data_IF_113444282831
#
_entry.id   IF_113444282831
#
_cell.length_a   1.000
_cell.length_b   1.000
_cell.length_c   1.000
_cell.angle_alpha   90.00
_cell.angle_beta   90.00
_cell.angle_gamma   90.00
#
_symmetry.space_group_name_H-M   'P 1'
#
loop_
_entity.id
_entity.type
_entity.pdbx_description
1 polymer ?
#
# COMPACT_ATOMS: atom_id res chain seq x y z
N UNK A 1 -18.48 -54.11 2.03
CA UNK A 1 -17.19 -52.49 1.82
C UNK A 1 -18.68 -51.32 0.73
N UNK A 2 -18.40 -50.47 1.73
CA UNK A 2 -19.04 -49.03 1.09
C UNK A 2 -18.40 -48.35 0.56
N UNK A 3 -18.05 -47.58 -0.25
CA UNK A 3 -17.17 -47.00 -0.63
C UNK A 3 -17.89 -45.88 -0.17
N UNK A 4 -17.99 -44.86 1.03
CA UNK A 4 -18.74 -43.56 1.00
C UNK A 4 -17.66 -42.70 0.00
N UNK A 5 -18.41 -42.68 -1.38
CA UNK A 5 -17.80 -41.51 -1.93
C UNK A 5 -18.01 -40.13 -1.39
N UNK A 6 -16.83 -39.32 -1.28
CA UNK A 6 -16.26 -37.43 -0.85
C UNK A 6 -17.22 -37.24 -1.71
N UNK A 7 -17.82 -35.67 -1.01
CA UNK A 7 -18.56 -35.35 -1.88
C UNK A 7 -17.42 -34.19 -2.37
N UNK A 8 -18.27 -34.07 -3.74
CA UNK A 8 -16.76 -33.09 -4.28
C UNK A 8 -17.70 -31.91 -4.21
N UNK A 9 -17.03 -31.33 -2.86
CA UNK A 9 -17.98 -29.82 -2.09
C UNK A 9 -17.49 -28.74 -2.41
N UNK A 10 -16.45 -28.75 -4.06
CA UNK A 10 -16.21 -27.15 -4.17
C UNK A 10 -16.76 -27.05 -6.13
N UNK A 11 -17.26 -27.91 -6.71
CA UNK A 11 -17.15 -27.35 -8.40
C UNK A 11 -18.84 -27.40 -8.01
N UNK A 12 -19.81 -27.17 -7.57
CA UNK A 12 -20.99 -26.85 -7.72
C UNK A 12 -21.40 -25.14 -7.16
N UNK A 13 -20.09 -24.77 -6.68
CA UNK A 13 -20.84 -23.30 -5.85
C UNK A 13 -20.65 -21.96 -7.22
N UNK A 14 -21.05 -20.95 -7.20
CA UNK A 14 -21.26 -19.86 -8.36
C UNK A 14 -19.78 -19.03 -7.86
N UNK A 15 -18.95 -18.42 -8.54
CA UNK A 15 -17.57 -18.28 -8.22
C UNK A 15 -17.87 -16.95 -6.97
N UNK A 16 -18.97 -15.91 -7.24
CA UNK A 16 -19.23 -14.93 -6.63
C UNK A 16 -18.96 -15.29 -5.15
N UNK A 17 -19.37 -16.48 -4.40
CA UNK A 17 -19.73 -17.25 -3.28
C UNK A 17 -18.49 -17.99 -2.71
N UNK A 18 -17.21 -18.02 -3.99
CA UNK A 18 -16.28 -18.75 -3.58
C UNK A 18 -15.36 -17.73 -3.01
N UNK A 19 -15.24 -16.22 -4.40
CA UNK A 19 -14.52 -15.16 -3.65
C UNK A 19 -14.60 -14.34 -2.77
N UNK A 20 -16.25 -14.36 -2.46
CA UNK A 20 -16.57 -13.79 -0.88
C UNK A 20 -16.33 -14.82 0.43
N UNK A 21 -15.68 -15.75 0.07
CA UNK A 21 -15.26 -16.83 1.24
C UNK A 21 -13.63 -16.41 1.21
N UNK A 22 -13.33 -16.17 0.37
CA UNK A 22 -11.59 -15.65 0.76
C UNK A 22 -11.80 -14.04 1.25
N UNK A 23 -12.66 -13.11 0.68
CA UNK A 23 -12.57 -11.68 0.96
C UNK A 23 -12.58 -12.09 2.42
N UNK A 24 -13.86 -12.47 3.04
CA UNK A 24 -14.50 -13.12 4.69
C UNK A 24 -13.11 -13.65 5.01
N UNK A 25 -11.98 -14.16 4.97
CA UNK A 25 -11.38 -14.71 5.20
C UNK A 25 -9.90 -13.70 5.69
N UNK A 26 -9.92 -13.01 4.77
CA UNK A 26 -8.85 -11.72 5.01
C UNK A 26 -9.67 -10.82 6.14
N UNK A 27 -10.97 -10.58 5.87
CA UNK A 27 -11.62 -9.20 6.70
C UNK A 27 -11.83 -10.48 7.97
N UNK A 28 -11.87 -11.75 8.40
CA UNK A 28 -11.81 -12.10 9.64
C UNK A 28 -11.27 -11.61 10.97
N UNK A 29 -10.23 -10.61 10.38
CA UNK A 29 -9.27 -10.59 11.79
C UNK A 29 -9.31 -8.60 11.63
N UNK A 30 -10.63 -8.13 12.17
CA UNK A 30 -10.37 -7.23 11.84
C UNK A 30 -9.71 -5.39 12.58
N UNK A 31 -9.19 -6.20 13.80
CA UNK A 31 -8.21 -5.53 14.51
C UNK A 31 -6.54 -5.48 13.43
N UNK A 32 -6.43 -6.29 12.86
CA UNK A 32 -5.03 -6.12 12.06
C UNK A 32 -5.56 -5.70 10.65
N UNK A 33 -6.45 -5.16 10.51
CA UNK A 33 -6.72 -4.53 9.14
C UNK A 33 -7.13 -3.04 9.41
N UNK A 34 -8.04 -2.43 10.35
CA UNK A 34 -8.48 -1.56 10.71
C UNK A 34 -7.79 -1.12 12.28
N UNK A 35 -8.38 -1.69 13.10
CA UNK A 35 -7.87 -1.40 14.49
C UNK A 35 -6.40 -0.83 14.71
N UNK A 36 -5.92 -1.66 14.39
CA UNK A 36 -3.92 -1.47 14.77
C UNK A 36 -3.73 -0.87 14.10
N UNK A 37 -3.99 -0.40 12.70
CA UNK A 37 -3.46 1.05 11.41
C UNK A 37 -4.13 1.82 12.07
N UNK A 38 -5.56 2.39 12.57
CA UNK A 38 -5.99 3.31 12.71
C UNK A 38 -5.41 3.66 14.24
N UNK A 39 -5.58 2.66 14.89
CA UNK A 39 -4.95 3.53 16.40
C UNK A 39 -3.37 3.44 15.96
N UNK A 40 -2.75 2.94 15.47
CA UNK A 40 -1.03 3.66 15.22
C UNK A 40 -1.18 4.91 14.81
N UNK A 41 -2.00 4.91 13.76
CA UNK A 41 -2.29 6.35 12.65
C UNK A 41 -2.45 7.31 13.82
N UNK A 42 -3.63 7.40 14.54
CA UNK A 42 -4.17 8.25 15.68
C UNK A 42 -2.98 8.41 16.50
N UNK A 43 -2.01 7.78 17.28
CA UNK A 43 -0.97 7.55 18.01
C UNK A 43 0.06 8.73 17.05
N UNK A 44 0.45 8.03 16.01
CA UNK A 44 1.51 9.45 15.24
C UNK A 44 0.91 10.23 14.42
N UNK A 45 -0.57 10.75 14.75
CA UNK A 45 -0.99 11.72 14.53
C UNK A 45 -1.10 12.60 15.32
N UNK A 46 -1.48 12.31 16.97
CA UNK A 46 -1.02 13.05 17.95
C UNK A 46 0.69 13.78 18.27
N UNK A 47 1.06 12.33 18.40
CA UNK A 47 2.99 12.88 18.38
C UNK A 47 3.06 14.15 17.36
N UNK A 48 2.90 14.11 16.20
CA UNK A 48 3.12 15.27 15.22
C UNK A 48 2.73 16.38 15.76
N UNK A 49 1.36 16.40 15.88
CA UNK A 49 0.63 17.47 16.31
C UNK A 49 0.84 18.06 17.42
N UNK A 50 1.37 17.64 18.43
CA UNK A 50 2.47 17.57 19.78
C UNK A 50 3.54 18.60 19.21
N UNK A 51 4.15 17.61 18.19
CA UNK A 51 5.13 18.09 17.68
C UNK A 51 5.16 19.79 17.18
N UNK A 52 4.40 19.55 16.35
CA UNK A 52 3.60 21.26 15.44
C UNK A 52 3.84 22.32 16.26
N UNK A 53 2.86 21.65 17.93
CA UNK A 53 2.51 22.83 18.99
C UNK A 53 3.59 23.14 19.50
N UNK A 54 5.01 22.17 19.68
CA UNK A 54 5.99 22.62 20.27
C UNK A 54 7.04 23.67 19.64
N UNK A 55 6.94 22.99 18.36
CA UNK A 55 7.78 23.91 17.26
C UNK A 55 6.53 25.31 17.23
N UNK A 56 5.76 25.42 17.20
CA UNK A 56 4.89 26.69 16.73
C UNK A 56 5.15 27.87 18.18
N UNK A 57 5.10 27.49 19.23
CA UNK A 57 5.49 27.73 20.44
C UNK A 57 6.69 28.16 21.24
N UNK A 58 7.71 27.38 20.30
CA UNK A 58 9.12 28.08 20.43
C UNK A 58 9.50 29.15 19.09
N UNK A 59 8.69 29.03 18.19
CA UNK A 59 8.99 30.25 17.31
C UNK A 59 8.80 31.16 17.33
N UNK A 60 9.42 32.48 17.13
CA UNK A 60 8.73 33.94 17.12
C UNK A 60 7.67 34.06 16.72
N UNK A 61 7.24 35.43 17.59
CA UNK A 61 5.74 35.54 16.73
C UNK A 61 5.67 36.25 15.54
N UNK A 62 6.88 36.79 14.58
CA UNK A 62 6.83 37.64 13.54
C UNK A 62 6.65 36.59 12.20
N UNK A 63 5.85 37.48 11.27
CA UNK A 63 5.13 36.92 10.45
C UNK A 63 6.13 35.82 9.32
N UNK A 64 7.49 36.32 9.50
CA UNK A 64 8.16 35.95 8.49
C UNK A 64 8.48 33.70 9.08
N UNK A 65 9.17 34.11 10.32
CA UNK A 65 9.22 33.20 11.47
C UNK A 65 7.94 32.19 11.37
N UNK A 66 6.78 32.62 11.26
CA UNK A 66 5.71 32.00 11.40
C UNK A 66 5.50 31.32 9.85
N UNK A 67 5.87 32.06 8.57
CA UNK A 67 5.27 31.32 7.47
C UNK A 67 6.44 30.30 7.09
N UNK A 68 7.92 30.38 7.64
CA UNK A 68 8.78 29.60 7.19
C UNK A 68 8.64 28.25 8.43
N UNK A 69 8.02 28.52 9.60
CA UNK A 69 7.65 26.84 10.79
C UNK A 69 6.39 26.78 9.55
N UNK A 70 5.39 27.30 9.01
CA UNK A 70 4.43 26.46 8.58
C UNK A 70 4.94 25.83 7.31
N UNK A 71 5.79 26.71 6.62
CA UNK A 71 6.90 25.81 5.41
C UNK A 71 7.62 24.55 6.12
N UNK A 72 7.99 24.39 6.99
CA UNK A 72 8.47 23.63 7.53
C UNK A 72 7.76 22.25 7.88
N UNK A 73 6.83 22.75 8.43
CA UNK A 73 5.47 21.69 8.69
C UNK A 73 4.72 20.84 7.75
N UNK A 74 5.19 21.39 6.33
CA UNK A 74 4.10 21.03 5.33
C UNK A 74 5.30 19.59 4.77
N UNK A 75 6.33 19.40 5.34
CA UNK A 75 7.57 17.94 5.05
C UNK A 75 7.05 16.97 5.83
N UNK A 76 5.86 16.43 6.51
CA UNK A 76 5.21 15.46 7.00
C UNK A 76 5.80 14.25 6.27
N UNK A 77 6.54 13.20 6.61
CA UNK A 77 6.47 11.80 6.26
C UNK A 77 5.49 10.61 7.04
N UNK A 78 4.99 11.57 8.32
CA UNK A 78 4.44 10.74 9.35
C UNK A 78 3.31 9.69 8.35
N UNK A 79 2.31 9.80 7.67
CA UNK A 79 1.16 9.47 7.06
C UNK A 79 1.86 8.18 6.51
N UNK A 80 2.93 8.27 5.66
CA UNK A 80 3.55 6.92 5.44
C UNK A 80 3.71 5.38 5.77
N UNK A 81 3.72 5.75 7.03
CA UNK A 81 3.79 4.60 7.52
C UNK A 81 2.38 3.54 7.34
N UNK A 82 1.20 4.10 7.28
CA UNK A 82 -0.22 3.27 7.08
C UNK A 82 0.35 2.20 5.39
N UNK A 83 1.09 3.10 4.45
CA UNK A 83 1.41 2.13 3.38
C UNK A 83 2.42 1.19 3.52
N UNK A 84 3.36 1.09 3.97
CA UNK A 84 4.03 0.31 4.50
C UNK A 84 3.70 -0.89 5.41
N UNK A 85 3.21 -0.70 6.43
CA UNK A 85 1.85 -1.83 7.45
C UNK A 85 1.02 -2.02 6.57
N UNK A 86 0.51 -1.95 5.72
CA UNK A 86 -0.25 -2.37 4.63
C UNK A 86 0.22 -3.44 3.65
N UNK A 87 1.25 -2.72 3.07
CA UNK A 87 2.39 -3.81 2.40
C UNK A 87 2.67 -5.33 3.15
N UNK A 88 3.06 -4.81 4.81
CA UNK A 88 2.78 -6.26 5.65
C UNK A 88 1.86 -6.90 5.70
N UNK A 89 0.96 -6.45 5.85
CA UNK A 89 -0.51 -7.07 6.08
C UNK A 89 -0.79 -7.87 4.58
N UNK A 90 -0.37 -7.46 3.41
CA UNK A 90 -0.66 -8.41 1.88
C UNK A 90 0.96 -9.63 2.48
N UNK A 91 1.62 -8.88 2.77
CA UNK A 91 2.75 -9.97 3.18
C UNK A 91 2.22 -11.42 3.71
N UNK A 92 1.31 -10.99 5.22
CA UNK A 92 0.91 -11.93 6.02
C UNK A 92 0.09 -12.66 4.94
N UNK A 93 -1.30 -11.75 4.56
CA UNK A 93 -1.74 -12.30 3.73
C UNK A 93 -1.58 -13.84 2.39
N UNK A 94 -0.44 -13.27 1.85
CA UNK A 94 0.00 -14.74 1.45
C UNK A 94 0.69 -15.64 2.00
N UNK A 95 1.39 -15.58 3.62
CA UNK A 95 2.45 -16.31 4.05
C UNK A 95 1.34 -17.12 4.66
N UNK A 96 0.26 -16.56 5.77
CA UNK A 96 -1.14 -17.19 6.38
C UNK A 96 -1.73 -17.75 5.76
N UNK A 97 -2.81 -16.71 5.59
CA UNK A 97 -4.25 -17.03 4.74
C UNK A 97 -4.18 -18.12 3.39
N UNK A 98 -3.03 -17.90 2.79
CA UNK A 98 -2.96 -18.74 1.42
C UNK A 98 -2.90 -20.25 2.13
N UNK A 99 -1.80 -20.97 2.82
CA UNK A 99 -1.92 -22.31 3.25
C UNK A 99 -3.40 -22.71 3.87
N UNK A 100 -3.78 -21.81 4.45
CA UNK A 100 -5.33 -21.72 5.40
C UNK A 100 -6.20 -21.90 4.53
N UNK A 101 -6.37 -21.36 3.23
CA UNK A 101 -7.32 -21.29 1.90
C UNK A 101 -7.35 -22.51 1.38
N UNK A 102 -5.88 -23.22 1.19
CA UNK A 102 -6.12 -24.38 0.70
C UNK A 102 -6.57 -25.88 1.02
N UNK A 103 -6.09 -25.34 2.80
CA UNK A 103 -6.96 -26.30 3.88
C UNK A 103 -8.43 -26.57 3.78
N UNK A 104 -9.11 -25.44 3.28
CA UNK A 104 -10.39 -24.78 3.05
C UNK A 104 -10.99 -25.54 1.82
N UNK A 105 -10.24 -26.18 1.40
CA UNK A 105 -10.60 -26.36 -0.16
C UNK A 105 -10.49 -25.30 -1.29
N UNK A 106 -10.23 -24.14 -1.14
CA UNK A 106 -9.92 -22.89 -1.86
C UNK A 106 -9.33 -23.37 -2.86
N UNK A 107 -9.59 -22.86 -4.69
CA UNK A 107 -8.64 -22.70 -5.32
C UNK A 107 -7.32 -21.84 -5.30
N UNK A 108 -6.42 -22.09 -5.60
CA UNK A 108 -5.42 -21.28 -5.86
C UNK A 108 -6.32 -19.98 -6.82
N UNK A 109 -6.52 -20.19 -7.90
CA UNK A 109 -7.38 -19.09 -8.60
C UNK A 109 -7.88 -17.95 -7.92
N UNK A 110 -9.22 -19.14 -7.19
CA UNK A 110 -10.49 -18.55 -6.62
C UNK A 110 -9.39 -17.76 -5.25
N UNK A 111 -8.39 -18.03 -4.49
CA UNK A 111 -7.58 -17.90 -3.28
C UNK A 111 -7.11 -16.04 -4.31
N UNK A 112 -6.19 -16.13 -5.37
CA UNK A 112 -5.65 -14.86 -6.04
C UNK A 112 -7.04 -14.00 -6.42
N UNK A 113 -7.90 -14.25 -6.86
CA UNK A 113 -9.04 -13.50 -7.06
C UNK A 113 -9.59 -12.64 -6.41
N UNK A 114 -9.90 -13.77 -4.93
CA UNK A 114 -10.65 -12.57 -3.63
C UNK A 114 -9.55 -12.11 -3.31
N UNK A 115 -7.91 -12.25 -3.22
CA UNK A 115 -7.42 -11.43 -2.65
C UNK A 115 -7.32 -10.10 -3.55
N UNK A 116 -6.96 -10.40 -4.38
CA UNK A 116 -7.28 -9.23 -5.29
C UNK A 116 -8.68 -7.97 -5.19
N UNK A 117 -9.83 -8.35 -4.94
CA UNK A 117 -10.82 -8.04 -4.80
C UNK A 117 -10.64 -7.44 -3.65
N UNK A 118 -10.21 -8.03 -2.19
CA UNK A 118 -9.75 -7.60 -0.89
C UNK A 118 -9.45 -6.42 -1.20
N UNK A 119 -7.87 -6.09 -1.42
CA UNK A 119 -6.50 -5.36 -1.65
C UNK A 119 -7.68 -3.98 -2.85
N UNK A 120 -8.19 -4.10 -3.31
CA UNK A 120 -9.27 -2.93 -4.11
C UNK A 120 -10.34 -2.31 -3.01
N UNK A 121 -10.88 -3.52 -2.43
CA UNK A 121 -11.50 -2.95 -1.68
C UNK A 121 -10.96 -2.00 -0.62
N UNK A 122 -10.02 -2.78 0.55
CA UNK A 122 -9.22 -1.74 1.47
C UNK A 122 -8.60 -0.66 0.54
N UNK A 123 -7.60 -0.70 -0.81
CA UNK A 123 -7.09 0.27 -1.04
C UNK A 123 -8.05 1.50 -1.11
N UNK A 124 -9.44 1.29 -1.38
CA UNK A 124 -10.47 2.33 -1.77
C UNK A 124 -10.94 2.84 -0.59
N UNK A 125 -11.01 2.16 0.71
CA UNK A 125 -11.68 2.50 2.15
C UNK A 125 -10.41 3.23 2.32
N UNK A 126 -9.27 2.68 2.53
CA UNK A 126 -8.05 3.78 3.06
C UNK A 126 -7.98 5.15 2.03
N UNK A 127 -8.06 4.93 0.93
CA UNK A 127 -7.69 6.20 0.22
C UNK A 127 -9.03 7.59 0.36
N UNK A 128 -10.48 6.59 0.55
CA UNK A 128 -11.14 7.86 1.18
C UNK A 128 -11.23 8.14 2.98
N UNK A 129 -10.80 7.30 3.46
CA UNK A 129 -10.27 7.79 4.78
C UNK A 129 -9.21 9.42 4.71
N UNK A 130 -8.31 8.98 3.74
CA UNK A 130 -7.02 9.80 3.96
C UNK A 130 -7.87 11.16 2.81
N UNK A 131 -8.28 10.53 1.96
CA UNK A 131 -8.54 12.19 1.20
C UNK A 131 -9.72 12.81 2.10
N UNK A 132 -10.55 11.99 2.91
CA UNK A 132 -11.16 13.00 4.17
C UNK A 132 -10.74 13.76 5.14
N UNK A 133 -9.26 13.12 5.82
CA UNK A 133 -8.77 13.77 6.84
C UNK A 133 -7.78 14.69 5.98
N UNK A 134 -7.34 14.62 4.99
CA UNK A 134 -6.68 15.60 4.07
C UNK A 134 -7.73 16.84 4.03
N UNK A 135 -9.15 16.57 3.66
CA UNK A 135 -10.08 18.09 3.30
C UNK A 135 -10.35 18.86 4.76
N UNK A 136 -10.77 17.38 5.76
CA UNK A 136 -10.62 18.18 7.29
C UNK A 136 -9.09 18.76 7.80
N UNK A 137 -7.97 18.71 7.35
CA UNK A 137 -6.99 18.90 7.59
C UNK A 137 -6.83 20.52 6.79
N UNK A 138 -7.17 20.58 5.56
CA UNK A 138 -7.06 21.75 4.79
C UNK A 138 -8.09 23.32 5.51
N UNK A 139 -9.50 22.22 5.94
CA UNK A 139 -10.15 23.14 6.20
C UNK A 139 -10.18 23.57 7.39
N UNK A 140 -9.36 23.30 8.34
CA UNK A 140 -9.09 23.75 9.71
C UNK A 140 -7.60 24.42 9.91
N UNK A 141 -7.02 24.22 8.51
CA UNK A 141 -5.54 25.13 8.50
C UNK A 141 -4.90 24.30 9.27
N UNK A 142 -4.57 22.94 8.91
CA UNK A 142 -3.22 22.22 9.51
C UNK A 142 -3.50 21.70 10.77
N UNK A 143 -4.97 21.83 11.36
CA UNK A 143 -5.46 21.35 12.73
C UNK A 143 -5.13 22.16 13.70
N UNK A 144 -4.94 23.78 12.98
CA UNK A 144 -4.73 25.19 13.80
C UNK A 144 -3.86 25.29 14.01
N UNK A 145 -2.44 24.62 13.41
CA UNK A 145 -1.02 24.58 13.67
C UNK A 145 -0.59 24.86 12.25
N UNK A 146 -1.04 25.00 10.84
CA UNK A 146 -0.51 25.11 9.60
C UNK A 146 0.73 24.12 9.45
N UNK A 147 0.18 22.66 9.95
CA UNK A 147 1.05 21.20 9.61
C UNK A 147 -0.12 20.63 8.38
N UNK A 148 1.07 19.86 7.76
CA UNK A 148 -0.05 18.96 6.87
C UNK A 148 1.01 17.54 6.92
N UNK A 149 0.06 16.80 7.70
CA UNK A 149 -0.16 15.35 7.53
C UNK A 149 -0.53 13.86 6.37
N UNK A 150 -1.56 14.54 6.88
CA UNK A 150 -2.96 13.80 5.39
C UNK A 150 -2.99 14.62 3.97
N UNK A 151 -3.07 15.66 4.04
CA UNK A 151 -2.75 16.59 3.06
C UNK A 151 -0.95 16.55 2.48
N UNK A 152 -0.47 15.39 2.36
CA UNK A 152 1.10 15.99 2.35
C UNK A 152 1.34 16.19 0.76
N UNK A 153 2.77 16.70 0.80
CA UNK A 153 3.07 16.91 -0.20
C UNK A 153 3.13 15.38 -2.10
N UNK A 154 3.77 15.03 -1.55
CA UNK A 154 3.89 13.67 -2.41
C UNK A 154 2.73 13.21 -2.73
N UNK A 155 1.29 13.87 -2.48
CA UNK A 155 0.08 13.46 -2.90
C UNK A 155 -0.39 14.62 -4.10
N UNK A 156 0.30 15.88 -3.84
CA UNK A 156 0.19 17.17 -4.94
C UNK A 156 -0.50 17.82 -3.74
N UNK A 157 -0.27 19.08 -3.40
CA UNK A 157 -1.05 19.77 -2.79
C UNK A 157 -2.30 20.72 -2.83
N UNK A 158 -1.98 20.78 -3.93
CA UNK A 158 -3.13 21.79 -4.73
C UNK A 158 -3.95 21.06 -5.66
N UNK A 159 -3.51 19.59 -5.45
CA UNK A 159 -5.00 18.93 -6.67
C UNK A 159 -6.45 18.51 -6.21
N UNK A 160 -6.98 18.83 -7.11
CA UNK A 160 -8.06 18.45 -7.21
C UNK A 160 -8.62 17.19 -6.15
N UNK A 161 -9.73 17.22 -5.32
CA UNK A 161 -9.73 16.37 -4.51
C UNK A 161 -9.93 14.43 -5.29
N UNK A 162 -10.63 14.48 -6.39
CA UNK A 162 -10.89 13.35 -7.49
C UNK A 162 -9.58 12.86 -7.99
N UNK A 163 -8.82 13.75 -7.88
CA UNK A 163 -6.93 13.60 -8.63
C UNK A 163 -6.37 12.95 -7.16
N UNK A 164 -6.76 13.70 -5.89
CA UNK A 164 -6.06 13.19 -5.07
C UNK A 164 -6.46 11.97 -4.18
N UNK A 165 -7.72 11.91 -4.43
CA UNK A 165 -8.66 10.09 -4.17
C UNK A 165 -8.06 8.58 -5.18
N UNK A 166 -7.58 9.54 -6.12
CA UNK A 166 -6.98 8.93 -7.21
C UNK A 166 -5.66 8.37 -6.84
N UNK A 167 -4.90 9.49 -6.75
CA UNK A 167 -3.55 9.00 -6.17
C UNK A 167 -3.32 7.67 -5.38
N UNK A 168 -4.08 8.45 -4.13
CA UNK A 168 -3.85 7.87 -2.61
C UNK A 168 -4.49 6.35 -2.61
N UNK A 169 -5.63 5.70 -3.78
CA UNK A 169 -6.12 4.75 -4.06
C UNK A 169 -5.11 3.99 -4.60
N UNK A 170 -4.24 4.65 -5.70
CA UNK A 170 -3.47 3.70 -6.55
C UNK A 170 -2.23 3.54 -5.35
N UNK A 171 -1.43 4.20 -4.85
CA UNK A 171 -0.74 4.47 -3.65
C UNK A 171 -0.56 2.68 -2.44
N UNK A 172 -1.98 2.87 -1.96
CA UNK A 172 -1.87 1.44 -1.68
C UNK A 172 -2.37 0.35 -2.14
N UNK A 173 -3.09 0.40 -3.61
CA UNK A 173 -3.30 -1.01 -4.38
C UNK A 173 -1.65 -1.12 -4.50
N UNK A 174 -0.80 -0.16 -5.06
CA UNK A 174 0.70 -0.46 -5.55
C UNK A 174 1.06 -1.29 -4.06
N UNK A 175 1.45 -0.58 -3.12
CA UNK A 175 1.51 -1.09 -1.39
C UNK A 175 1.51 -2.52 -1.39
N UNK A 176 0.04 -2.80 -1.51
CA UNK A 176 -0.42 -4.30 -1.52
C UNK A 176 -0.03 -5.21 -2.53
N UNK A 177 -0.10 -4.70 -3.85
CA UNK A 177 0.66 -5.81 -4.52
C UNK A 177 2.33 -5.91 -4.51
N UNK A 178 2.82 -5.02 -4.42
CA UNK A 178 4.66 -5.02 -3.67
C UNK A 178 4.11 -6.61 -2.57
N UNK A 179 3.36 -6.45 -1.85
CA UNK A 179 3.93 -6.53 -0.53
C UNK A 179 3.40 -8.45 -0.87
N UNK A 180 2.33 -8.77 -1.71
CA UNK A 180 1.71 -9.60 -2.24
C UNK A 180 2.52 -10.41 -2.84
N UNK A 181 3.46 -9.63 -4.07
CA UNK A 181 4.38 -10.39 -4.52
C UNK A 181 5.85 -10.96 -3.35
N UNK A 182 5.91 -10.26 -2.40
CA UNK A 182 7.19 -10.74 -1.35
C UNK A 182 6.84 -11.87 -1.16
N UNK A 183 5.52 -11.78 -0.27
CA UNK A 183 4.61 -13.03 0.57
C UNK A 183 4.90 -13.83 -1.06
N UNK A 184 4.34 -13.72 -1.45
CA UNK A 184 4.46 -15.16 -2.43
C UNK A 184 5.66 -15.61 -2.69
N UNK A 185 6.97 -14.96 -3.38
CA UNK A 185 8.26 -15.26 -3.12
C UNK A 185 8.71 -16.02 -1.99
N UNK A 186 8.16 -15.38 -0.77
CA UNK A 186 8.62 -16.09 0.40
C UNK A 186 7.68 -17.56 0.70
N UNK A 187 6.82 -17.47 0.66
CA UNK A 187 5.91 -19.20 0.91
C UNK A 187 6.68 -19.66 -0.42
N UNK A 188 7.29 -19.32 -1.71
CA UNK A 188 7.77 -20.48 -2.42
C UNK A 188 9.69 -20.61 -2.08
N UNK A 189 10.03 -19.96 -1.90
CA UNK A 189 11.36 -20.04 -1.82
C UNK A 189 12.45 -19.77 -0.60
N UNK A 190 11.19 -19.01 0.24
CA UNK A 190 11.58 -18.85 1.67
C UNK A 190 12.76 -17.35 1.57
N UNK A 191 13.44 -17.44 3.01
CA UNK A 191 14.26 -16.06 3.02
C UNK A 191 15.57 -16.24 1.77
N UNK A 192 15.25 -17.39 1.35
CA UNK A 192 16.45 -17.23 0.36
C UNK A 192 16.07 -16.61 -1.18
N UNK A 193 14.83 -16.53 -1.37
CA UNK A 193 14.43 -16.56 -2.71
C UNK A 193 13.88 -14.61 -2.46
N UNK A 194 13.76 -14.29 -1.49
CA UNK A 194 13.66 -12.98 -0.62
C UNK A 194 15.21 -11.87 -1.22
N UNK A 195 15.77 -12.82 -0.57
CA UNK A 195 17.69 -12.44 -0.53
C UNK A 195 17.87 -12.11 -1.89
N UNK A 196 17.80 -13.27 -2.80
CA UNK A 196 18.17 -13.50 -4.05
C UNK A 196 17.57 -11.98 -5.03
N UNK A 197 15.90 -12.22 -4.57
CA UNK A 197 15.40 -10.73 -5.14
C UNK A 197 15.84 -9.58 -5.14
N UNK A 198 16.07 -9.12 -3.71
CA UNK A 198 16.78 -7.95 -3.58
C UNK A 198 17.65 -7.85 -3.57
N UNK A 199 19.04 -8.78 -4.00
CA UNK A 199 20.15 -8.89 -4.39
C UNK A 199 19.84 -7.88 -6.34
N UNK A 200 19.41 -8.72 -6.62
CA UNK A 200 18.83 -8.82 -7.99
C UNK A 200 18.09 -7.40 -8.31
N UNK A 201 17.07 -7.07 -7.50
CA UNK A 201 16.86 -5.65 -7.55
C UNK A 201 17.65 -4.32 -7.40
N UNK A 202 18.66 -4.50 -6.48
CA UNK A 202 19.21 -4.04 -6.21
C UNK A 202 21.00 -3.53 -7.33
N UNK A 203 21.42 -4.65 -8.10
CA UNK A 203 22.02 -4.81 -8.73
C UNK A 203 21.22 -3.84 -10.28
N UNK A 204 20.53 -4.21 -10.58
CA UNK A 204 19.45 -3.26 -11.74
C UNK A 204 18.94 -1.97 -10.97
N UNK A 205 18.72 -1.35 -9.94
CA UNK A 205 19.09 -0.17 -9.26
C UNK A 205 19.94 0.48 -9.81
N UNK A 206 21.18 -0.14 -9.23
CA UNK A 206 22.43 0.19 -9.41
C UNK A 206 23.01 0.56 -11.26
N UNK A 207 22.65 -0.33 -11.85
CA UNK A 207 23.00 -0.15 -12.86
C UNK A 207 22.14 1.06 -13.50
N UNK A 208 21.13 0.79 -13.03
CA UNK A 208 19.76 2.01 -14.13
C UNK A 208 20.81 3.41 -13.30
N UNK A 209 21.08 3.84 -12.48
CA UNK A 209 21.54 4.91 -11.74
C UNK A 209 22.86 5.20 -12.36
N UNK A 210 23.89 3.92 -12.67
CA UNK A 210 24.79 4.30 -13.43
C UNK A 210 24.82 5.04 -14.84
N UNK A 211 23.47 3.88 -15.30
CA UNK A 211 23.31 4.32 -17.02
C UNK A 211 22.81 5.71 -17.19
N UNK A 212 22.10 6.44 -15.90
CA UNK A 212 21.27 7.47 -15.76
C UNK A 212 22.45 8.52 -15.84
N UNK A 213 23.55 8.09 -14.72
CA UNK A 213 24.28 9.04 -14.52
C UNK A 213 25.31 9.28 -15.94
N UNK A 214 26.16 8.31 -16.27
CA UNK A 214 26.72 8.11 -17.36
C UNK A 214 26.16 8.88 -18.68
N UNK A 215 24.66 8.75 -18.81
CA UNK A 215 24.81 9.11 -20.02
C UNK A 215 23.86 10.83 -19.63
N UNK A 216 24.04 11.28 -18.66
CA UNK A 216 23.58 12.91 -18.43
C UNK A 216 22.09 12.51 -18.38
N UNK A 217 21.48 11.79 -18.37
CA UNK A 217 19.50 11.54 -18.40
C UNK A 217 19.03 12.07 -17.29
N UNK A 218 19.69 12.42 -16.43
CA UNK A 218 18.45 12.89 -14.84
C UNK A 218 17.70 14.09 -15.22
N UNK A 219 18.30 15.06 -16.09
CA UNK A 219 17.47 16.29 -16.16
C UNK A 219 15.72 16.09 -17.51
N UNK A 220 16.15 15.08 -18.10
CA UNK A 220 15.57 14.36 -18.89
C UNK A 220 14.64 13.64 -18.30
N UNK A 221 15.08 12.92 -17.29
CA UNK A 221 14.15 12.32 -16.09
C UNK A 221 13.20 12.83 -15.14
N UNK A 222 13.67 13.66 -14.93
CA UNK A 222 12.89 14.95 -13.76
C UNK A 222 12.01 15.83 -14.87
N UNK A 223 12.63 16.44 -15.84
CA UNK A 223 11.24 16.83 -16.67
C UNK A 223 10.45 15.94 -17.52
N UNK A 224 10.81 14.56 -17.52
CA UNK A 224 9.60 13.80 -17.73
C UNK A 224 8.51 13.48 -16.40
N UNK A 225 8.90 13.33 -15.12
CA UNK A 225 7.86 13.55 -14.31
C UNK A 225 7.18 14.75 -13.93
N UNK A 226 7.76 15.68 -13.83
CA UNK A 226 7.50 17.38 -14.18
C UNK A 226 6.25 17.48 -15.08
N UNK A 227 6.51 16.97 -16.21
CA UNK A 227 5.47 17.12 -16.84
C UNK A 227 4.34 16.28 -17.43
N UNK A 228 4.66 14.70 -16.40
CA UNK A 228 3.27 14.09 -16.02
C UNK A 228 2.22 14.55 -15.36
N UNK A 229 3.18 15.21 -14.11
CA UNK A 229 2.72 15.56 -12.90
C UNK A 229 2.13 14.20 -11.81
N UNK A 230 1.32 14.48 -10.86
CA UNK A 230 1.17 13.73 -9.76
C UNK A 230 0.51 12.61 -10.10
N UNK A 231 -0.74 13.04 -11.14
CA UNK A 231 -1.58 12.02 -11.71
C UNK A 231 -0.98 11.25 -12.11
N UNK A 232 -0.37 11.70 -13.19
CA UNK A 232 0.49 10.83 -14.52
C UNK A 232 1.49 10.04 -13.38
N UNK A 233 2.26 10.41 -12.77
CA UNK A 233 3.00 9.31 -11.67
C UNK A 233 2.50 8.16 -10.69
N UNK A 234 1.48 9.00 -10.39
CA UNK A 234 0.76 7.23 -9.78
C UNK A 234 -0.01 6.77 -10.74
N UNK A 235 -0.27 6.82 -11.80
CA UNK A 235 -1.10 6.06 -12.97
C UNK A 235 0.33 5.06 -13.89
N UNK A 236 1.41 5.57 -13.55
CA UNK A 236 2.18 4.43 -13.83
C UNK A 236 2.46 3.46 -13.60
N UNK A 237 1.95 3.84 -11.98
CA UNK A 237 2.21 2.62 -11.09
C UNK A 237 1.35 1.72 -11.19
N UNK A 238 -0.18 1.70 -11.64
CA UNK A 238 -0.69 0.73 -12.16
C UNK A 238 -0.33 -0.44 -12.72
N UNK A 239 -0.11 -0.31 -14.47
CA UNK A 239 0.72 -1.24 -14.96
C UNK A 239 2.01 -2.48 -13.97
N UNK A 240 2.57 -1.49 -13.21
CA UNK A 240 3.55 -2.23 -11.92
C UNK A 240 2.54 -3.18 -10.91
N UNK A 241 1.17 -2.32 -10.61
CA UNK A 241 0.85 -3.37 -9.28
C UNK A 241 0.07 -3.97 -10.20
N UNK A 242 -0.71 -4.25 -11.56
CA UNK A 242 -1.18 -5.31 -12.13
C UNK A 242 0.08 -6.38 -12.42
N UNK A 243 1.17 -6.00 -13.02
CA UNK A 243 2.26 -6.77 -13.48
C UNK A 243 2.67 -7.70 -11.62
N UNK A 244 2.86 -6.61 -10.73
CA UNK A 244 3.27 -7.40 -9.10
C UNK A 244 2.32 -8.17 -9.33
N UNK A 245 0.74 -8.31 -9.24
CA UNK A 245 -0.47 -8.71 -9.22
C UNK A 245 -0.30 -10.53 -10.06
N UNK A 246 -0.07 -10.34 -11.08
CA UNK A 246 0.00 -11.72 -12.01
C UNK A 246 1.55 -12.10 -11.53
N UNK A 247 2.25 -11.38 -11.39
CA UNK A 247 3.82 -11.97 -10.94
C UNK A 247 3.52 -13.35 -9.73
N UNK A 248 2.50 -12.62 -8.47
CA UNK A 248 2.11 -13.11 -7.09
C UNK A 248 1.63 -14.22 -7.01
N UNK A 249 0.14 -14.25 -8.40
CA UNK A 249 -0.68 -15.42 -8.52
C UNK A 249 0.20 -16.46 -8.91
N UNK A 250 1.39 -16.08 -10.44
CA UNK A 250 1.88 -17.05 -11.04
C UNK A 250 2.60 -17.62 -10.19
N UNK A 251 3.60 -17.16 -9.33
CA UNK A 251 4.46 -17.52 -8.16
C UNK A 251 3.68 -18.86 -7.38
N UNK A 252 2.40 -18.34 -7.25
CA UNK A 252 1.49 -18.82 -6.23
C UNK A 252 0.86 -20.45 -7.00
N UNK A 253 1.01 -20.54 -7.78
CA UNK A 253 0.06 -21.44 -9.00
C UNK A 253 1.22 -22.46 -8.91
N UNK A 254 2.47 -22.40 -8.43
CA UNK A 254 3.76 -23.20 -8.50
C UNK A 254 4.23 -23.85 -7.23
N UNK A 255 3.70 -22.92 -6.32
CA UNK A 255 3.81 -23.01 -4.97
C UNK A 255 3.53 -23.78 -4.07
N UNK A 256 3.82 -24.79 -3.23
CA UNK A 256 3.27 -26.16 -2.50
C UNK A 256 3.68 -25.51 -1.00
N UNK A 257 2.30 -25.58 -0.68
CA UNK A 257 2.06 -25.10 0.95
C UNK A 257 3.03 -26.71 1.50
N UNK A 258 4.02 -25.80 2.05
CA UNK A 258 4.53 -26.93 3.54
C UNK A 258 4.12 -26.38 4.71
N UNK A 259 3.79 -27.41 5.74
CA UNK A 259 3.64 -27.32 6.84
C UNK A 259 4.69 -27.39 7.84
#
# INVERSE_FOLDING_TARGET
MTTISAPALTAGRPLSRRLRNVVRLHLANPFTILVTPLMVLGIIFLANWVIWLLVRSASPSDPESVAGVSQGLQWSGASMWTFVYMMIVAIQAMNLAFPFALGFGSTRRDFSLGTGVTFLGLSAGWALLYTGLAMIEKATNGWGLGGTMFNAFYFGLDEPWGVRLFNTFVAFLFFFAIGSVFGAIYVRYRARGLTLFFLALGLVLIGLIALATLTSSWGAFGGFFVTIGWFGGYALSLPLSLLAGVAGHLILRRATPRS
#
